data_IF_691935495291
#
_entry.id   IF_691935495291
#
_cell.length_a   1.000
_cell.length_b   1.000
_cell.length_c   1.000
_cell.angle_alpha   90.00
_cell.angle_beta   90.00
_cell.angle_gamma   90.00
#
_symmetry.space_group_name_H-M   'P 1'
#
loop_
_entity.id
_entity.type
_entity.pdbx_description
1 polymer ?
#
# COMPACT_ATOMS: atom_id res chain seq x y z
N UNK A 1 -9.67 1.19 4.10
CA UNK A 1 -9.38 1.08 5.78
C UNK A 1 -10.40 0.68 6.58
N UNK A 2 -11.08 0.03 7.63
CA UNK A 2 -12.01 -0.31 8.48
C UNK A 2 -13.14 0.59 9.22
N UNK A 3 -12.65 1.85 9.00
CA UNK A 3 -13.39 3.19 9.22
C UNK A 3 -14.12 3.14 10.75
N UNK A 4 -13.26 2.24 11.45
CA UNK A 4 -13.29 2.09 13.18
C UNK A 4 -12.98 3.04 14.08
N UNK A 5 -12.26 3.60 13.30
CA UNK A 5 -11.68 5.31 14.05
C UNK A 5 -10.16 5.07 14.66
N UNK A 6 -10.12 3.95 14.40
CA UNK A 6 -8.36 3.39 14.54
C UNK A 6 -7.53 3.92 13.73
N UNK A 7 -5.96 4.07 14.01
CA UNK A 7 -5.30 4.85 12.70
C UNK A 7 -4.82 3.21 12.41
N UNK A 8 -4.75 3.23 10.96
CA UNK A 8 -3.93 2.10 9.57
C UNK A 8 -2.52 2.49 9.41
N UNK A 9 -1.79 1.33 8.78
CA UNK A 9 -0.79 1.90 8.74
C UNK A 9 -1.13 0.77 7.14
N UNK A 10 -0.36 1.89 5.93
CA UNK A 10 -0.41 0.71 4.61
C UNK A 10 1.43 1.06 3.95
N UNK A 11 1.94 -0.47 4.01
CA UNK A 11 2.85 -0.31 3.40
C UNK A 11 3.16 -0.68 2.26
N UNK A 12 3.98 -0.06 1.43
CA UNK A 12 4.26 -0.54 0.03
C UNK A 12 5.57 -0.25 -0.56
N UNK A 13 6.58 -0.77 -1.55
CA UNK A 13 7.72 -0.49 -1.72
C UNK A 13 7.85 -1.16 -2.95
N UNK A 14 9.20 -1.78 -3.16
CA UNK A 14 10.24 -2.42 -3.62
C UNK A 14 11.48 -1.32 -4.56
N UNK A 15 12.17 -2.16 -4.77
CA UNK A 15 13.22 -1.65 -5.66
C UNK A 15 14.22 -1.85 -6.55
N UNK A 16 14.04 -1.46 -7.97
CA UNK A 16 14.33 -2.60 -8.83
C UNK A 16 15.66 -1.61 -9.85
N UNK A 17 15.88 -0.45 -9.49
CA UNK A 17 17.30 -0.28 -9.85
C UNK A 17 18.48 -0.41 -8.87
N UNK A 18 18.59 -1.59 -8.88
CA UNK A 18 19.88 -2.16 -8.25
C UNK A 18 20.44 -3.33 -9.26
N UNK A 19 21.92 -3.01 -9.32
CA UNK A 19 22.83 -4.03 -10.03
C UNK A 19 22.16 -5.51 -10.09
N UNK A 20 22.22 -6.03 -11.52
CA UNK A 20 22.32 -7.40 -11.79
C UNK A 20 22.39 -8.38 -10.52
N UNK A 21 23.63 -8.36 -10.07
CA UNK A 21 23.94 -8.88 -9.25
C UNK A 21 23.42 -8.98 -7.73
N UNK A 22 22.59 -8.44 -7.84
CA UNK A 22 22.38 -8.36 -6.74
C UNK A 22 20.61 -8.46 -5.90
N UNK A 23 19.94 -8.98 -7.67
CA UNK A 23 18.94 -9.06 -7.84
C UNK A 23 17.90 -7.71 -7.18
N UNK A 24 16.51 -8.24 -8.31
CA UNK A 24 15.08 -7.03 -7.48
C UNK A 24 14.69 -7.12 -5.82
N UNK A 25 14.94 -5.86 -5.31
CA UNK A 25 14.65 -5.79 -4.01
C UNK A 25 12.90 -6.07 -4.06
N UNK A 26 12.42 -7.23 -4.20
CA UNK A 26 10.94 -7.24 -4.35
C UNK A 26 10.61 -7.92 -3.31
N UNK A 27 10.52 -6.92 -2.42
CA UNK A 27 10.21 -7.40 -1.38
C UNK A 27 8.88 -7.58 -0.41
N UNK A 28 7.41 -6.83 -1.40
CA UNK A 28 6.25 -7.33 -1.08
C UNK A 28 5.15 -7.09 -2.29
N UNK A 29 3.85 -7.56 -2.06
CA UNK A 29 2.65 -6.96 -2.91
C UNK A 29 2.36 -5.86 -2.01
N UNK A 30 2.71 -4.93 -1.45
CA UNK A 30 2.09 -4.42 0.11
C UNK A 30 1.08 -5.05 0.91
N UNK A 31 1.27 -3.78 1.86
CA UNK A 31 0.52 -4.74 3.65
C UNK A 31 0.41 -3.54 4.21
N UNK A 32 -1.53 -3.68 4.66
CA UNK A 32 -2.18 -3.32 5.22
C UNK A 32 -2.08 -3.86 7.02
N UNK A 33 -1.35 -3.02 7.83
CA UNK A 33 -1.37 -3.57 9.26
C UNK A 33 -2.83 -2.86 9.97
N UNK A 34 -3.38 -3.74 10.06
CA UNK A 34 -4.99 -2.67 10.73
C UNK A 34 -4.64 -3.12 12.35
N UNK A 35 -4.96 -1.10 12.63
CA UNK A 35 -4.82 -0.40 14.21
C UNK A 35 -6.05 -1.14 14.86
N UNK A 36 -5.87 -1.67 16.00
CA UNK A 36 -6.56 -1.88 17.06
C UNK A 36 -6.73 -0.63 17.86
N UNK A 37 -6.51 0.59 17.83
CA UNK A 37 -6.29 1.86 18.37
C UNK A 37 -5.48 1.78 19.66
N UNK A 38 -5.31 0.64 20.15
CA UNK A 38 -4.30 0.46 21.30
C UNK A 38 -2.84 0.81 21.25
N UNK A 39 -2.24 0.62 19.97
CA UNK A 39 -0.89 0.76 19.14
C UNK A 39 -0.29 -1.03 18.63
N UNK A 40 -1.76 -2.07 19.35
CA UNK A 40 -1.55 -2.99 18.38
C UNK A 40 -1.85 -2.86 17.05
N UNK A 41 -1.18 -3.93 15.75
CA UNK A 41 -1.46 -3.59 14.39
C UNK A 41 -1.60 -5.26 14.08
N UNK A 42 -2.06 -6.32 13.20
CA UNK A 42 -2.55 -6.95 12.66
C UNK A 42 -2.00 -6.69 11.23
N UNK A 43 -1.65 -7.61 10.72
CA UNK A 43 -1.04 -8.12 9.23
C UNK A 43 -2.16 -8.58 8.75
N UNK A 44 -2.92 -7.91 7.52
CA UNK A 44 -4.03 -8.09 6.93
C UNK A 44 -3.10 -8.69 5.41
N UNK A 45 -3.64 -9.58 5.27
CA UNK A 45 -2.98 -10.48 3.78
C UNK A 45 -3.23 -9.97 2.80
N UNK A 46 -2.84 -9.21 2.02
CA UNK A 46 -3.20 -8.65 0.39
C UNK A 46 -3.90 -9.22 -0.04
N UNK A 47 -4.66 -10.87 0.27
CA UNK A 47 -5.65 -11.47 -0.77
C UNK A 47 -6.59 -11.08 0.03
N UNK A 48 -6.64 -10.41 1.17
CA UNK A 48 -7.74 -10.66 1.97
C UNK A 48 -8.01 -8.74 2.46
N UNK A 49 -7.41 -8.14 1.89
CA UNK A 49 -7.14 -6.48 2.12
C UNK A 49 -7.78 -5.83 1.24
N UNK A 50 -7.50 -6.53 -0.28
CA UNK A 50 -7.91 -6.09 -1.73
C UNK A 50 -6.83 -4.83 -2.00
N UNK A 51 -5.79 -4.51 -0.92
CA UNK A 51 -4.53 -3.52 -1.17
C UNK A 51 -3.65 -4.35 -1.67
N UNK A 52 -3.66 -4.47 -2.99
CA UNK A 52 -2.72 -5.15 -3.87
C UNK A 52 -1.45 -4.47 -4.28
N UNK A 53 -0.25 -4.04 -4.14
CA UNK A 53 0.51 -3.52 -5.39
C UNK A 53 1.74 -4.18 -5.92
N UNK A 54 1.92 -4.24 -7.04
CA UNK A 54 2.88 -4.39 -8.24
C UNK A 54 4.05 -3.57 -9.00
N UNK A 55 5.57 -4.47 -8.97
CA UNK A 55 5.99 -3.34 -9.44
C UNK A 55 6.81 -2.27 -7.78
N UNK A 56 7.52 -1.14 -8.72
CA UNK A 56 8.11 -0.07 -7.11
C UNK A 56 7.07 0.96 -7.16
N UNK A 57 6.82 1.16 -6.04
CA UNK A 57 5.95 1.83 -5.61
C UNK A 57 6.72 3.23 -4.61
N UNK A 58 6.41 4.66 -5.21
CA UNK A 58 7.13 5.83 -4.74
C UNK A 58 6.59 6.69 -4.19
N UNK A 59 5.18 6.69 -4.28
CA UNK A 59 4.45 7.60 -3.21
C UNK A 59 3.13 7.03 -3.07
N UNK A 60 2.52 7.44 -1.91
CA UNK A 60 0.77 7.43 -1.23
C UNK A 60 -0.03 8.07 -1.07
N UNK A 61 -0.48 8.49 -2.15
CA UNK A 61 -1.83 9.64 -1.10
C UNK A 61 -2.88 9.57 -1.39
N UNK A 62 -3.61 10.32 -0.32
CA UNK A 62 -4.99 10.23 0.05
C UNK A 62 -5.91 11.24 -0.58
N UNK A 63 -6.72 10.83 -1.85
CA UNK A 63 -7.64 12.04 -2.14
C UNK A 63 -8.95 11.40 -1.42
N UNK A 64 -9.83 12.85 -1.57
CA UNK A 64 -11.30 12.45 -1.65
C UNK A 64 -12.19 13.72 -3.35
N UNK A 65 -13.00 12.02 -3.57
CA UNK A 65 -13.80 12.62 -4.29
C UNK A 65 -15.44 12.68 -4.12
N UNK A 66 -16.19 13.31 -4.30
CA UNK A 66 -17.70 13.90 -4.09
C UNK A 66 -17.75 12.70 -3.06
N UNK A 67 -17.15 13.15 -1.46
CA UNK A 67 -17.49 12.28 -0.45
C UNK A 67 -16.58 10.59 -0.11
N UNK A 68 -16.03 10.09 -1.53
CA UNK A 68 -15.56 8.78 -1.35
C UNK A 68 -14.10 9.60 -1.13
N UNK A 69 -13.40 8.38 -0.64
CA UNK A 69 -11.93 8.32 -0.22
C UNK A 69 -11.32 7.59 -1.00
N UNK A 70 -9.82 7.72 -1.95
CA UNK A 70 -9.19 7.41 -2.82
C UNK A 70 -8.08 6.68 -2.52
N UNK A 71 -7.19 5.77 -2.24
CA UNK A 71 -5.66 6.22 -2.43
C UNK A 71 -5.09 5.54 -3.62
N UNK A 72 -4.19 6.86 -3.84
CA UNK A 72 -3.58 7.42 -5.10
C UNK A 72 -2.23 6.23 -4.76
N UNK A 73 -1.44 5.47 -5.40
CA UNK A 73 -0.28 4.32 -5.96
C UNK A 73 0.66 4.83 -6.90
N UNK A 74 1.61 6.25 -6.66
CA UNK A 74 2.19 6.10 -7.90
C UNK A 74 3.71 5.35 -7.48
N UNK A 75 3.48 4.66 -8.79
CA UNK A 75 4.55 3.72 -9.49
C UNK A 75 5.75 4.28 -10.65
N UNK A 76 6.85 3.71 -10.52
CA UNK A 76 8.24 3.90 -11.25
C UNK A 76 7.66 2.95 -12.78
N UNK A 77 7.95 3.72 -13.78
CA UNK A 77 7.47 3.41 -15.36
C UNK A 77 5.91 2.20 -15.35
N UNK A 78 5.61 2.73 -14.38
CA UNK A 78 3.95 1.42 -14.43
C UNK A 78 2.68 2.85 -14.57
N UNK A 79 1.58 2.51 -14.33
CA UNK A 79 0.15 3.02 -14.73
C UNK A 79 -0.23 3.91 -12.73
N UNK A 80 -0.49 4.72 -12.72
CA UNK A 80 -1.48 4.88 -10.97
C UNK A 80 -2.51 4.17 -10.57
N UNK A 81 -2.04 3.34 -9.77
CA UNK A 81 -3.13 2.48 -9.13
C UNK A 81 -3.92 3.22 -8.45
N UNK A 82 -5.30 2.92 -8.45
CA UNK A 82 -6.33 3.59 -7.35
C UNK A 82 -7.43 2.72 -6.41
N UNK A 83 -7.49 2.94 -5.32
CA UNK A 83 -8.03 2.21 -4.05
C UNK A 83 -9.37 3.03 -3.60
N UNK A 84 -10.36 2.52 -3.94
CA UNK A 84 -11.55 2.97 -3.09
C UNK A 84 -11.22 1.74 -1.34
N UNK A 85 -11.11 2.67 -0.82
CA UNK A 85 -11.59 1.88 0.93
C UNK A 85 -11.99 2.47 1.82
#
# INVERSE_FOLDING_TARGET
MNADGSQDILIAGNFYSVKPEFGRYDANYGVWLQGNGKGDFQAIPAQYSGFRTTGEVRDLAEIKVKGRRYLLVAQSNEQLLVFDY
#
